data_IF_919107674195
#
_entry.id   IF_919107674195
#
_cell.length_a   1.000
_cell.length_b   1.000
_cell.length_c   1.000
_cell.angle_alpha   90.00
_cell.angle_beta   90.00
_cell.angle_gamma   90.00
#
_symmetry.space_group_name_H-M   'P 1'
#
loop_
_entity.id
_entity.type
_entity.pdbx_description
1 polymer ?
#
# COMPACT_ATOMS: atom_id res chain seq x y z
N UNK A 1 0.86 -24.58 -7.63
CA UNK A 1 0.96 -22.71 -7.31
C UNK A 1 2.28 -22.08 -8.27
N UNK A 2 1.60 -20.93 -9.05
CA UNK A 2 2.68 -20.51 -9.70
C UNK A 2 3.05 -19.76 -8.98
N UNK A 3 4.74 -19.54 -9.29
CA UNK A 3 6.04 -19.07 -8.45
C UNK A 3 6.15 -17.53 -8.69
N UNK A 4 6.09 -16.27 -8.00
CA UNK A 4 6.20 -15.08 -8.43
C UNK A 4 7.21 -14.81 -7.85
N UNK A 5 8.44 -13.62 -8.27
CA UNK A 5 9.38 -13.30 -7.74
C UNK A 5 8.64 -11.34 -7.22
N UNK A 6 9.39 -11.22 -5.79
CA UNK A 6 9.41 -9.70 -5.58
C UNK A 6 10.30 -9.05 -5.49
N UNK A 7 10.71 -7.90 -6.02
CA UNK A 7 11.51 -7.03 -6.49
C UNK A 7 11.35 -5.53 -6.35
N UNK A 8 12.50 -4.50 -6.48
CA UNK A 8 12.42 -3.06 -6.42
C UNK A 8 11.88 -2.88 -7.34
N UNK A 9 10.77 -2.21 -7.17
CA UNK A 9 9.94 -1.29 -9.13
C UNK A 9 11.48 -0.01 -9.12
N UNK A 10 11.07 -0.47 -10.63
CA UNK A 10 12.45 0.51 -11.41
C UNK A 10 11.05 1.14 -12.39
N UNK A 11 11.68 2.43 -13.12
CA UNK A 11 11.20 2.86 -14.33
C UNK A 11 10.36 2.42 -15.16
N UNK A 12 11.10 1.25 -15.48
CA UNK A 12 10.52 0.28 -16.71
C UNK A 12 9.21 -0.31 -16.44
N UNK A 13 8.90 -0.36 -15.09
CA UNK A 13 7.85 -0.91 -14.68
C UNK A 13 6.78 0.14 -14.50
N UNK A 14 6.59 1.38 -14.67
CA UNK A 14 5.85 2.29 -14.04
C UNK A 14 4.95 2.48 -14.86
N UNK A 15 4.85 1.81 -16.32
CA UNK A 15 3.59 1.92 -17.00
C UNK A 15 2.35 0.63 -16.69
N UNK A 16 3.24 -0.39 -16.38
CA UNK A 16 2.51 -1.11 -16.27
C UNK A 16 1.74 -1.09 -14.39
N UNK A 17 2.67 -0.48 -13.78
CA UNK A 17 1.93 0.19 -12.45
C UNK A 17 1.03 0.95 -12.35
N UNK A 18 1.11 2.04 -13.86
CA UNK A 18 0.01 3.27 -13.93
C UNK A 18 -1.11 2.41 -14.05
N UNK A 19 -1.11 1.28 -15.30
CA UNK A 19 -2.46 0.40 -15.66
C UNK A 19 -3.01 -0.49 -14.75
N UNK A 20 -1.93 -1.04 -13.74
CA UNK A 20 -2.71 -1.82 -12.62
C UNK A 20 -3.51 -0.83 -11.44
N UNK A 21 -3.26 0.47 -11.74
CA UNK A 21 -3.89 1.39 -10.36
C UNK A 21 -5.28 2.25 -11.16
N UNK A 22 -4.86 1.90 -12.74
CA UNK A 22 -6.33 2.55 -12.97
C UNK A 22 -7.48 1.89 -13.06
N UNK A 23 -7.27 0.32 -13.06
CA UNK A 23 -8.09 -0.51 -13.09
C UNK A 23 -9.01 -0.62 -11.48
N UNK A 24 -7.66 -0.38 -10.44
CA UNK A 24 -8.30 -0.65 -9.41
C UNK A 24 -8.79 0.79 -8.38
N UNK A 25 -9.05 1.92 -9.55
CA UNK A 25 -8.95 3.62 -9.21
C UNK A 25 -10.15 3.28 -8.06
N UNK A 26 -11.35 3.02 -7.93
CA UNK A 26 -12.11 3.35 -6.62
C UNK A 26 -11.29 2.64 -5.14
N UNK A 27 -10.60 1.91 -5.44
CA UNK A 27 -10.05 1.38 -4.03
C UNK A 27 -8.75 2.02 -3.86
N UNK A 28 -8.25 3.09 -4.47
CA UNK A 28 -7.09 3.73 -4.39
C UNK A 28 -7.33 5.24 -5.05
N UNK A 29 -6.31 5.74 -5.30
CA UNK A 29 -6.65 7.16 -5.91
C UNK A 29 -5.35 7.28 -7.22
N UNK A 30 -6.26 7.87 -7.97
CA UNK A 30 -5.99 8.31 -9.19
C UNK A 30 -4.17 8.62 -9.12
N UNK A 31 -3.28 8.14 -10.73
CA UNK A 31 -2.04 8.20 -10.28
C UNK A 31 -1.63 8.65 -11.73
N UNK A 32 -0.84 9.57 -12.17
CA UNK A 32 -0.49 9.84 -13.31
C UNK A 32 1.16 9.55 -13.43
N UNK A 33 2.07 9.47 -14.18
CA UNK A 33 3.45 9.47 -14.72
C UNK A 33 3.97 10.34 -13.58
N UNK A 34 3.74 11.44 -13.40
CA UNK A 34 4.54 12.64 -12.75
C UNK A 34 4.23 12.43 -10.97
N UNK A 35 2.75 12.03 -11.02
CA UNK A 35 2.61 11.67 -9.30
C UNK A 35 3.47 10.15 -9.49
N UNK A 36 3.51 9.12 -10.00
CA UNK A 36 4.19 7.66 -9.45
C UNK A 36 5.49 8.10 -9.62
N UNK A 37 6.24 8.69 -9.94
CA UNK A 37 7.69 9.32 -10.52
C UNK A 37 7.86 10.19 -8.84
N UNK A 38 6.85 10.90 -7.91
CA UNK A 38 7.21 11.22 -6.94
C UNK A 38 6.75 10.90 -5.58
N UNK A 39 5.97 9.64 -5.46
CA UNK A 39 5.61 8.84 -4.69
C UNK A 39 6.86 7.73 -4.38
N UNK A 40 7.29 7.38 -5.75
CA UNK A 40 8.78 6.89 -5.81
C UNK A 40 10.04 7.02 -5.18
N UNK A 41 9.81 8.49 -5.28
CA UNK A 41 10.98 9.15 -4.94
C UNK A 41 11.09 9.53 -3.05
N UNK A 42 9.77 9.42 -2.77
CA UNK A 42 9.49 9.39 -1.38
C UNK A 42 9.26 8.62 -0.56
N UNK A 43 9.73 7.06 -1.40
CA UNK A 43 8.62 6.02 -0.85
C UNK A 43 10.27 5.35 -0.12
N UNK A 44 10.36 4.88 1.46
CA UNK A 44 11.51 3.81 1.54
C UNK A 44 11.20 2.33 1.03
N UNK A 45 9.94 1.90 0.36
CA UNK A 45 9.65 0.93 0.26
C UNK A 45 8.81 0.70 -1.21
N UNK A 46 9.10 0.13 -2.08
CA UNK A 46 8.24 0.32 -3.63
C UNK A 46 8.59 -1.11 -4.28
N UNK A 47 7.71 -1.92 -4.12
CA UNK A 47 7.82 -3.12 -5.18
C UNK A 47 7.30 -4.05 -5.56
N UNK A 48 7.48 -4.59 -7.10
CA UNK A 48 6.89 -5.50 -7.63
C UNK A 48 6.83 -6.45 -7.41
N UNK A 49 5.22 -7.26 -7.96
CA UNK A 49 5.51 -8.97 -7.78
C UNK A 49 5.42 -9.29 -9.55
N UNK A 50 6.23 -9.91 -9.86
CA UNK A 50 6.33 -10.42 -10.93
C UNK A 50 5.76 -12.01 -11.39
N UNK A 51 5.20 -12.19 -12.38
CA UNK A 51 4.42 -13.70 -12.44
C UNK A 51 5.11 -13.55 -13.94
N UNK A 52 5.63 -14.87 -14.01
CA UNK A 52 5.51 -15.14 -16.09
C UNK A 52 5.89 -13.70 -16.77
N UNK A 53 6.79 -12.93 -15.84
CA UNK A 53 7.94 -11.90 -16.79
C UNK A 53 6.65 -10.55 -16.56
N UNK A 54 5.40 -10.35 -16.29
CA UNK A 54 4.11 -9.43 -16.18
C UNK A 54 4.16 -8.92 -14.87
N UNK A 55 4.44 -7.54 -14.47
CA UNK A 55 3.62 -7.06 -13.02
C UNK A 55 2.80 -7.68 -13.08
N UNK A 56 1.78 -7.85 -11.98
CA UNK A 56 1.09 -8.82 -11.47
C UNK A 56 0.43 -7.75 -10.52
N UNK A 57 1.38 -7.28 -9.71
CA UNK A 57 1.09 -6.26 -8.54
C UNK A 57 1.93 -5.73 -8.09
N UNK A 58 1.74 -4.41 -7.41
CA UNK A 58 2.77 -3.75 -6.62
C UNK A 58 2.43 -2.92 -5.37
N UNK A 59 3.00 -2.40 -4.47
CA UNK A 59 3.30 -2.06 -3.27
C UNK A 59 4.33 -0.69 -2.87
N UNK A 60 3.47 0.30 -2.33
CA UNK A 60 4.21 1.40 -1.91
C UNK A 60 4.22 2.04 -1.08
N UNK A 61 5.58 2.10 -0.22
CA UNK A 61 5.26 3.07 1.42
C UNK A 61 6.22 3.65 1.34
N UNK A 62 6.03 4.63 2.42
CA UNK A 62 6.79 5.68 2.99
C UNK A 62 7.18 5.69 4.54
N UNK A 63 8.51 5.93 4.85
CA UNK A 63 8.84 5.70 6.03
C UNK A 63 8.05 7.13 6.96
N UNK A 64 8.06 7.04 8.22
CA UNK A 64 7.84 7.99 9.50
C UNK A 64 9.00 9.28 8.90
N UNK A 65 8.73 10.53 8.99
CA UNK A 65 9.89 11.74 8.32
C UNK A 65 9.71 11.90 7.18
N UNK A 66 9.07 11.05 5.76
CA UNK A 66 9.47 11.88 4.91
C UNK A 66 8.29 13.03 4.38
N UNK A 67 8.70 13.53 3.33
CA UNK A 67 7.94 14.92 3.30
C UNK A 67 6.59 14.95 2.33
N UNK A 68 6.07 13.79 2.56
CA UNK A 68 4.60 13.34 2.09
C UNK A 68 3.28 14.57 2.68
N UNK A 69 3.24 15.08 1.91
CA UNK A 69 1.36 16.01 2.05
C UNK A 69 0.36 14.72 2.06
N UNK A 70 0.13 14.26 2.99
CA UNK A 70 -1.30 13.56 2.50
C UNK A 70 -1.91 13.05 4.07
N UNK A 71 -3.26 13.39 4.15
CA UNK A 71 -4.21 13.43 5.28
C UNK A 71 -3.97 11.89 5.90
N UNK A 72 -3.85 10.92 4.93
CA UNK A 72 -3.81 9.97 6.41
C UNK A 72 -2.21 9.47 6.94
N UNK A 73 -1.31 9.75 6.11
CA UNK A 73 0.24 10.12 6.14
C UNK A 73 0.30 10.98 7.32
N UNK A 74 -0.46 12.08 7.27
CA UNK A 74 -0.22 13.33 8.21
C UNK A 74 -1.04 12.42 9.63
N UNK A 75 -2.26 11.95 9.97
CA UNK A 75 -2.70 11.57 10.78
C UNK A 75 -2.06 10.38 11.41
N UNK A 76 -1.15 9.13 11.26
CA UNK A 76 0.00 8.73 11.54
C UNK A 76 1.02 9.50 12.08
N UNK A 77 1.71 10.29 11.94
CA UNK A 77 2.95 11.50 11.99
C UNK A 77 2.59 12.24 13.11
N UNK A 78 1.08 12.39 13.28
CA UNK A 78 1.34 13.64 14.43
C UNK A 78 0.74 12.48 15.83
N UNK A 79 0.83 11.18 15.47
CA UNK A 79 0.26 10.14 16.62
C UNK A 79 1.60 9.23 16.94
N UNK A 80 2.41 8.93 16.40
CA UNK A 80 3.35 7.74 16.28
C UNK A 80 4.74 8.10 15.74
N UNK A 81 5.45 8.38 16.56
CA UNK A 81 7.03 8.37 16.55
C UNK A 81 7.95 7.63 15.40
N UNK A 82 7.35 6.48 14.92
CA UNK A 82 8.09 5.63 13.94
C UNK A 82 7.08 4.77 13.39
N UNK A 83 7.00 4.34 11.55
CA UNK A 83 6.01 3.72 11.50
C UNK A 83 6.52 3.47 9.41
N UNK A 84 5.83 2.51 9.42
CA UNK A 84 6.00 2.34 7.77
C UNK A 84 4.69 2.49 7.13
N UNK A 85 4.55 3.60 6.28
CA UNK A 85 2.89 3.65 5.36
C UNK A 85 2.76 2.85 4.71
N UNK A 86 1.87 2.00 4.62
CA UNK A 86 1.42 1.76 3.04
C UNK A 86 0.09 3.22 2.13
N UNK A 87 1.07 3.29 1.36
CA UNK A 87 -0.01 3.98 0.81
C UNK A 87 -0.67 3.82 0.02
N UNK A 88 -0.30 2.24 -1.10
CA UNK A 88 -1.54 1.75 -1.30
C UNK A 88 -0.69 0.25 -2.24
N UNK A 89 -1.47 -0.99 -1.87
CA UNK A 89 -0.89 -2.03 -2.60
C UNK A 89 -2.34 -2.83 -3.50
N UNK A 90 -1.79 -2.80 -4.92
CA UNK A 90 -2.48 -3.30 -6.05
C UNK A 90 -1.91 -4.84 -6.54
N UNK A 91 -2.81 -5.27 -6.37
CA UNK A 91 -2.80 -6.83 -7.23
C UNK A 91 -3.95 -6.79 -8.43
N UNK A 92 -3.33 -6.83 -9.60
CA UNK A 92 -3.93 -7.13 -10.88
C UNK A 92 -5.70 -8.13 -10.77
N UNK A 93 -6.39 -8.26 -10.86
CA UNK A 93 -7.59 -8.83 -11.17
C UNK A 93 -7.76 -10.27 -11.54
N UNK A 94 -6.99 -10.38 -12.76
CA UNK A 94 -6.43 -11.11 -13.84
C UNK A 94 -5.45 -12.57 -12.87
N UNK A 95 -4.74 -12.21 -11.44
CA UNK A 95 -4.12 -12.90 -11.18
C UNK A 95 -4.71 -12.83 -9.24
N UNK A 96 -5.91 -12.53 -9.06
CA UNK A 96 -6.55 -12.96 -7.93
C UNK A 96 -6.29 -14.47 -7.70
N UNK A 97 -6.45 -14.38 -6.34
CA UNK A 97 -6.25 -16.26 -5.54
C UNK A 97 -4.93 -16.88 -5.45
N UNK A 98 -3.98 -16.06 -6.43
CA UNK A 98 -2.34 -16.36 -6.27
C UNK A 98 -1.74 -15.92 -5.33
N UNK A 99 -2.20 -15.86 -3.99
CA UNK A 99 -1.65 -14.69 -2.68
C UNK A 99 -0.55 -13.38 -3.00
N UNK A 100 -0.87 -13.28 -4.12
CA UNK A 100 0.41 -12.11 -4.82
C UNK A 100 0.58 -11.19 -3.36
N UNK A 101 -1.24 -10.62 -3.45
CA UNK A 101 -1.03 -9.65 -1.75
C UNK A 101 -0.50 -9.74 -0.39
N UNK A 102 -0.84 -11.14 -0.43
CA UNK A 102 -0.11 -11.86 0.77
C UNK A 102 1.27 -12.04 1.03
N UNK A 103 1.89 -11.97 -0.14
CA UNK A 103 3.45 -12.08 -0.40
C UNK A 103 3.93 -10.62 -0.65
N UNK A 104 2.99 -9.67 -0.99
CA UNK A 104 3.72 -8.87 -0.62
C UNK A 104 3.87 -7.79 0.94
N UNK A 105 2.20 -8.21 1.49
CA UNK A 105 3.00 -7.81 2.95
C UNK A 105 3.87 -8.93 3.51
N UNK A 106 3.95 -9.96 3.49
CA UNK A 106 5.46 -10.81 3.91
C UNK A 106 6.14 -10.28 4.29
N UNK A 107 6.60 -9.73 2.79
CA UNK A 107 8.19 -8.85 2.50
C UNK A 107 8.07 -8.00 3.00
N UNK A 108 6.77 -7.39 3.12
CA UNK A 108 6.65 -5.45 3.70
C UNK A 108 7.16 -5.59 4.87
N UNK A 109 6.23 -7.12 6.28
CA UNK A 109 6.97 -6.86 7.21
C UNK A 109 7.64 -7.43 7.95
N UNK A 110 8.77 -8.02 6.80
CA UNK A 110 9.88 -8.55 6.98
C UNK A 110 11.24 -7.70 6.81
N UNK A 111 10.83 -6.81 5.88
CA UNK A 111 11.71 -5.14 5.53
C UNK A 111 11.59 -4.21 6.88
N UNK A 112 10.33 -4.24 7.43
CA UNK A 112 9.82 -3.05 8.39
C UNK A 112 10.91 -3.57 9.61
N UNK A 113 10.71 -5.11 10.30
CA UNK A 113 11.65 -5.85 11.10
C UNK A 113 13.28 -5.81 11.27
N UNK A 114 13.21 -6.05 9.54
CA UNK A 114 14.83 -5.98 9.60
C UNK A 114 15.51 -4.41 9.81
N UNK A 115 14.93 -3.07 9.43
CA UNK A 115 15.03 -1.90 9.61
C UNK A 115 14.58 -1.37 10.71
N UNK A 116 14.04 -2.49 11.47
CA UNK A 116 13.66 -1.70 12.92
C UNK A 116 12.44 -0.98 13.23
N UNK A 117 11.73 -0.69 11.99
CA UNK A 117 10.39 -0.17 12.40
C UNK A 117 9.15 -1.03 12.89
N UNK A 118 8.93 0.13 14.27
CA UNK A 118 8.21 -1.22 15.18
C UNK A 118 6.43 -0.75 14.60
N UNK A 119 5.97 -0.57 13.49
CA UNK A 119 4.56 -0.25 13.02
C UNK A 119 4.16 -0.39 11.35
N UNK A 120 3.44 -0.94 11.10
CA UNK A 120 2.78 -0.58 9.74
C UNK A 120 1.71 -0.07 9.86
N UNK A 121 1.07 0.88 9.03
CA UNK A 121 0.14 1.52 8.90
C UNK A 121 -0.41 1.56 7.33
N UNK A 122 -2.14 1.75 7.50
CA UNK A 122 -2.25 1.80 6.30
C UNK A 122 -3.57 2.22 6.66
N UNK A 123 -4.77 2.56 5.87
CA UNK A 123 -5.94 2.82 5.98
C UNK A 123 -6.66 2.04 5.07
N UNK A 124 -8.26 1.71 4.59
CA UNK A 124 -9.15 1.45 3.76
C UNK A 124 -10.90 2.21 3.92
N UNK A 125 -11.12 1.78 2.97
CA UNK A 125 -12.93 2.74 3.02
C UNK A 125 -13.56 1.95 3.61
N UNK A 126 -14.56 2.56 4.41
CA UNK A 126 -15.37 2.35 5.44
C UNK A 126 -16.93 2.83 4.53
N UNK A 127 -16.91 3.84 3.75
CA UNK A 127 -17.84 4.53 3.06
C UNK A 127 -17.50 5.28 2.12
N UNK A 128 -17.41 4.94 0.59
CA UNK A 128 -18.13 3.52 0.68
C UNK A 128 -17.67 2.37 1.40
N UNK A 129 -17.84 0.96 1.41
CA UNK A 129 -16.97 -0.06 2.36
C UNK A 129 -16.61 -0.64 1.55
N UNK A 130 -15.00 -1.24 1.73
CA UNK A 130 -14.44 -1.81 1.40
C UNK A 130 -13.87 -3.08 1.92
N UNK A 131 -14.71 -4.35 1.80
CA UNK A 131 -15.12 -5.83 2.82
C UNK A 131 -14.08 -6.91 2.50
N UNK A 132 -13.34 -6.31 1.22
CA UNK A 132 -12.43 -7.53 0.90
C UNK A 132 -11.03 -6.75 1.33
N UNK A 133 -10.94 -5.06 1.30
CA UNK A 133 -9.36 -4.77 1.83
C UNK A 133 -9.69 -5.15 3.46
N UNK A 134 -11.04 -5.29 4.16
CA UNK A 134 -10.80 -5.25 5.45
C UNK A 134 -10.74 -6.79 5.94
N UNK A 135 -11.01 -8.17 5.39
CA UNK A 135 -10.77 -8.80 5.84
C UNK A 135 -9.37 -8.88 5.55
N UNK A 136 -8.73 -8.67 4.36
CA UNK A 136 -7.00 -8.70 3.76
C UNK A 136 -6.63 -8.07 5.02
N UNK A 137 -6.38 -7.41 5.67
CA UNK A 137 -5.78 -6.47 6.59
C UNK A 137 -5.84 -7.18 7.70
N UNK A 138 -6.93 -7.77 8.00
CA UNK A 138 -7.29 -7.79 9.40
C UNK A 138 -6.40 -9.33 10.11
N UNK A 139 -6.48 -10.39 8.54
CA UNK A 139 -5.69 -11.11 8.46
C UNK A 139 -3.90 -11.27 8.92
N UNK A 140 -3.85 -9.56 8.49
CA UNK A 140 -2.33 -9.63 9.34
C UNK A 140 -2.23 -8.73 10.59
N UNK A 141 -3.23 -8.95 10.98
CA UNK A 141 -3.39 -8.21 12.32
C UNK A 141 -3.15 -6.53 12.64
N UNK A 142 -3.77 -5.98 11.70
CA UNK A 142 -4.11 -4.62 11.73
C UNK A 142 -5.23 -4.40 12.75
N UNK A 143 -5.49 -3.18 13.37
CA UNK A 143 -6.19 -2.95 14.42
C UNK A 143 -6.66 -0.82 14.02
N UNK A 144 -7.89 -1.17 14.23
CA UNK A 144 -8.03 0.38 14.09
C UNK A 144 -7.58 1.15 14.92
N UNK A 145 -6.70 2.04 14.71
CA UNK A 145 -6.61 3.33 15.73
C UNK A 145 -7.53 4.53 15.80
N UNK A 146 -8.34 5.00 14.10
CA UNK A 146 -9.18 6.33 14.28
C UNK A 146 -9.51 5.95 12.83
N UNK A 147 -10.96 7.29 12.83
CA UNK A 147 -11.48 7.33 11.71
C UNK A 147 -11.07 8.44 11.20
N UNK A 148 -11.26 8.93 9.85
CA UNK A 148 -11.36 10.80 9.20
C UNK A 148 -12.04 10.79 7.74
N UNK A 149 -12.65 11.62 7.40
CA UNK A 149 -13.52 11.94 6.41
C UNK A 149 -12.17 12.35 5.28
N UNK A 150 -12.19 12.05 3.81
CA UNK A 150 -10.77 12.46 3.03
C UNK A 150 -11.91 12.71 1.82
N UNK A 151 -11.12 12.88 0.82
CA UNK A 151 -11.53 13.70 -0.27
C UNK A 151 -12.73 14.32 -0.33
N UNK A 152 -12.46 15.31 0.39
CA UNK A 152 -13.61 16.54 0.25
C UNK A 152 -15.25 15.71 1.37
N UNK A 153 -14.72 15.12 1.92
CA UNK A 153 -15.88 14.57 3.09
C UNK A 153 -16.46 13.34 2.33
N UNK A 154 -16.03 12.66 1.16
CA UNK A 154 -17.00 11.64 0.12
C UNK A 154 -16.19 10.13 0.44
N UNK A 155 -15.49 10.54 1.30
CA UNK A 155 -15.04 9.19 1.87
C UNK A 155 -14.57 8.69 3.55
N UNK A 156 -14.76 8.30 4.19
CA UNK A 156 -14.45 7.51 5.51
C UNK A 156 -13.71 6.29 5.08
N UNK A 157 -12.44 6.48 6.12
CA UNK A 157 -11.39 5.86 6.14
C UNK A 157 -11.21 5.44 7.33
N UNK A 158 -10.82 4.01 7.77
CA UNK A 158 -10.19 3.34 8.80
C UNK A 158 -8.93 3.96 9.24
N UNK A 159 -8.25 3.96 9.91
CA UNK A 159 -6.55 4.32 9.81
C UNK A 159 -6.18 3.23 10.86
N UNK A 160 -5.28 2.05 10.04
CA UNK A 160 -5.18 0.82 10.75
C UNK A 160 -3.51 0.81 11.09
N UNK A 161 -3.08 0.23 12.13
CA UNK A 161 -1.82 -0.30 12.52
C UNK A 161 -1.82 -1.68 12.96
N UNK A 162 -0.34 -2.48 12.57
CA UNK A 162 0.06 -3.58 12.64
C UNK A 162 1.35 -3.90 13.73
N UNK A 163 1.86 -4.37 14.17
CA UNK A 163 2.93 -4.34 14.53
C UNK A 163 4.02 -5.24 13.60
N UNK A 164 4.88 -4.47 13.11
CA UNK A 164 5.75 -5.09 12.24
C UNK A 164 5.98 -6.55 12.76
#
# INVERSE_FOLDING_TARGET
MTPFEIRDAHQPDFESILRLNDVEVQQTSPMDLDRLQLLHDLSAYHKVAILEGHVAGFILAMRAGAPYANDNFSWFASRLDDFLYVDRIVVGSEFAGLKIGSGLYQDLFAYAKAQGIPSITCEYNIEPPNLASKGFHDKFGFRELGRQWVAGGTKLVSLQSATA
#
